data_IF_579562218432
#
_entry.id   IF_579562218432
#
_cell.length_a   1.000
_cell.length_b   1.000
_cell.length_c   1.000
_cell.angle_alpha   90.00
_cell.angle_beta   90.00
_cell.angle_gamma   90.00
#
_symmetry.space_group_name_H-M   'P 1'
#
loop_
_entity.id
_entity.type
_entity.pdbx_description
1 polymer ?
#
# COMPACT_ATOMS: atom_id res chain seq x y z
N UNK A 1 15.14 -17.98 2.95
CA UNK A 1 14.25 -17.65 1.95
C UNK A 1 14.89 -17.28 0.40
N UNK A 2 14.81 -18.19 -0.60
CA UNK A 2 15.01 -17.45 -1.84
C UNK A 2 13.91 -16.37 -2.62
N UNK A 3 14.77 -15.60 -3.22
CA UNK A 3 13.88 -14.53 -3.93
C UNK A 3 12.70 -15.02 -4.51
N UNK A 4 12.81 -15.79 -5.35
CA UNK A 4 11.07 -17.01 -5.60
C UNK A 4 10.25 -17.57 -4.76
N UNK A 5 10.56 -17.87 -3.77
CA UNK A 5 9.81 -17.67 -2.42
C UNK A 5 9.34 -16.76 -1.92
N UNK A 6 9.91 -15.82 -1.91
CA UNK A 6 9.42 -14.74 -1.45
C UNK A 6 8.55 -14.02 -2.42
N UNK A 7 8.34 -13.77 -3.51
CA UNK A 7 7.35 -13.67 -4.37
C UNK A 7 6.34 -14.47 -4.83
N UNK A 8 6.32 -15.93 -4.18
CA UNK A 8 5.26 -16.39 -4.10
C UNK A 8 4.87 -16.57 -3.07
N UNK A 9 5.41 -16.28 -1.98
CA UNK A 9 4.44 -15.86 -0.69
C UNK A 9 3.50 -14.50 -0.27
N UNK A 10 4.59 -13.78 -1.12
CA UNK A 10 3.31 -12.65 -1.06
C UNK A 10 2.13 -12.67 -2.02
N UNK A 11 2.74 -13.27 -3.53
CA UNK A 11 1.52 -13.25 -4.02
C UNK A 11 0.04 -14.19 -3.18
N UNK A 12 1.01 -15.33 -2.59
CA UNK A 12 -0.02 -16.50 -2.77
C UNK A 12 -1.00 -15.54 -1.24
N UNK A 13 0.09 -14.98 -0.47
CA UNK A 13 -1.19 -13.88 1.04
C UNK A 13 -2.30 -13.20 -0.38
N UNK A 14 -1.83 -12.32 -1.30
CA UNK A 14 -2.64 -11.50 -1.92
C UNK A 14 -3.71 -12.34 -2.65
N UNK A 15 -3.40 -13.31 -3.22
CA UNK A 15 -4.78 -14.10 -3.43
C UNK A 15 -5.21 -14.81 -2.80
N UNK A 16 -4.65 -15.03 -2.10
CA UNK A 16 -6.05 -16.21 -0.66
C UNK A 16 -6.53 -15.28 0.39
N UNK A 17 -5.70 -13.72 0.73
CA UNK A 17 -6.23 -13.27 1.63
C UNK A 17 -6.24 -11.97 1.49
N UNK A 18 -5.39 -10.94 1.10
CA UNK A 18 -5.46 -9.42 0.74
C UNK A 18 -6.48 -9.67 -0.16
N UNK A 19 -6.96 -9.78 -1.31
CA UNK A 19 -8.04 -9.40 -2.36
C UNK A 19 -9.26 -10.13 -1.71
N UNK A 20 -9.64 -10.80 -1.02
CA UNK A 20 -10.59 -11.34 -0.04
C UNK A 20 -11.34 -10.03 -0.18
N UNK A 21 -13.05 -10.10 -0.51
CA UNK A 21 -13.95 -9.09 -0.22
C UNK A 21 -14.25 -9.66 0.98
N UNK A 22 -14.66 -8.39 1.73
CA UNK A 22 -14.92 -8.79 3.46
C UNK A 22 -16.30 -8.36 3.62
N UNK A 23 -16.54 -7.45 2.91
CA UNK A 23 -18.28 -6.65 2.09
C UNK A 23 -17.79 -6.11 0.76
N UNK A 24 -19.09 -5.80 0.19
CA UNK A 24 -19.54 -5.41 -1.19
C UNK A 24 -18.39 -3.93 -1.14
N UNK A 25 -17.65 -4.68 -2.02
CA UNK A 25 -16.42 -3.42 -2.94
C UNK A 25 -15.07 -2.87 -1.80
N UNK A 26 -15.43 -3.82 -0.67
CA UNK A 26 -14.48 -3.54 0.21
C UNK A 26 -13.39 -4.97 0.12
N UNK A 27 -12.04 -4.95 0.40
CA UNK A 27 -11.21 -6.17 0.04
C UNK A 27 -10.77 -6.07 1.93
N UNK A 28 -10.09 -7.76 2.07
CA UNK A 28 -9.30 -7.41 3.29
C UNK A 28 -7.94 -6.38 3.26
N UNK A 29 -7.23 -6.47 2.39
CA UNK A 29 -6.55 -5.38 2.56
C UNK A 29 -6.89 -4.03 2.74
N UNK A 30 -7.93 -3.45 2.44
CA UNK A 30 -8.63 -2.06 3.01
C UNK A 30 -8.78 -2.19 4.23
N UNK A 31 -8.88 -2.96 5.37
CA UNK A 31 -8.75 -3.08 6.94
C UNK A 31 -7.05 -2.39 7.54
N UNK A 32 -6.61 -2.16 7.01
CA UNK A 32 -5.13 -1.75 7.04
C UNK A 32 -5.49 -0.38 6.86
N UNK A 33 -6.13 0.22 6.11
CA UNK A 33 -6.85 2.12 6.67
C UNK A 33 -7.76 2.31 7.69
N UNK A 34 -7.98 3.11 8.11
CA UNK A 34 -8.56 3.92 8.79
C UNK A 34 -10.48 4.25 8.07
N UNK A 35 -11.22 3.23 7.70
CA UNK A 35 -12.59 3.08 7.13
C UNK A 35 -13.44 3.69 7.93
N UNK A 36 -13.12 4.40 9.33
CA UNK A 36 -14.05 5.23 9.98
C UNK A 36 -14.66 6.45 9.48
N UNK A 37 -16.37 6.61 9.64
CA UNK A 37 -16.78 7.62 8.61
C UNK A 37 -15.68 9.44 8.78
N UNK A 38 -14.86 8.97 10.58
CA UNK A 38 -14.44 10.20 10.22
C UNK A 38 -13.14 10.43 9.77
N UNK A 39 -12.55 9.39 9.44
CA UNK A 39 -11.46 9.37 8.77
C UNK A 39 -11.54 9.23 7.25
N UNK A 40 -12.39 9.04 6.78
CA UNK A 40 -12.57 8.60 5.30
C UNK A 40 -11.86 10.17 4.20
N UNK A 41 -12.84 11.16 5.03
CA UNK A 41 -12.50 12.55 4.29
C UNK A 41 -10.54 12.60 3.78
N UNK A 42 -9.97 12.17 5.15
CA UNK A 42 -8.88 12.55 5.21
C UNK A 42 -7.86 11.94 4.09
N UNK A 43 -8.32 10.19 4.49
CA UNK A 43 -8.08 8.65 3.20
C UNK A 43 -8.17 9.12 2.14
N UNK A 44 -9.54 9.76 1.60
CA UNK A 44 -9.87 10.53 0.47
C UNK A 44 -9.08 11.81 -0.36
N UNK A 45 -8.40 12.24 0.40
CA UNK A 45 -7.97 13.65 0.14
C UNK A 45 -6.29 12.72 -0.26
N UNK A 46 -5.85 11.76 0.46
CA UNK A 46 -4.46 11.52 0.84
C UNK A 46 -3.83 10.85 -0.59
N UNK A 47 -5.32 9.70 -1.25
CA UNK A 47 -5.81 8.82 -2.22
C UNK A 47 -5.28 9.84 -3.82
N UNK A 48 -6.31 10.95 -3.49
CA UNK A 48 -6.09 11.81 -5.06
C UNK A 48 -4.74 12.41 -5.01
N UNK A 49 -4.29 13.10 -4.01
CA UNK A 49 -2.57 13.37 -4.14
C UNK A 49 -1.71 13.08 -5.09
N UNK A 50 -1.96 11.63 -4.94
CA UNK A 50 -1.35 11.16 -6.03
C UNK A 50 -1.23 11.71 -7.79
N UNK A 51 -2.73 11.72 -8.18
CA UNK A 51 -3.08 12.64 -9.16
C UNK A 51 -2.29 14.15 -9.73
N UNK A 52 -1.91 14.74 -8.52
CA UNK A 52 -1.43 15.98 -8.85
C UNK A 52 -0.13 16.05 -9.55
N UNK A 53 0.44 14.72 -9.04
CA UNK A 53 1.89 15.02 -10.06
C UNK A 53 1.85 13.91 -10.70
N UNK A 54 0.71 13.39 -11.44
CA UNK A 54 0.72 12.66 -13.20
C UNK A 54 0.22 13.91 -14.05
N UNK A 55 0.88 13.79 -15.38
CA UNK A 55 0.28 14.42 -16.13
C UNK A 55 -1.10 14.50 -16.75
N UNK A 56 -1.81 15.42 -16.94
CA UNK A 56 -3.43 15.28 -16.82
C UNK A 56 -3.88 14.81 -18.53
N UNK A 57 -2.77 13.98 -19.40
CA UNK A 57 -3.33 13.83 -20.36
C UNK A 57 -2.06 12.91 -20.36
N UNK A 58 -2.29 11.48 -21.66
CA UNK A 58 -1.43 10.97 -22.05
C UNK A 58 -2.16 10.01 -22.91
N UNK A 59 -1.27 9.08 -23.72
CA UNK A 59 -1.26 7.68 -24.41
C UNK A 59 -1.57 6.53 -23.10
N UNK A 60 -0.68 6.30 -22.51
CA UNK A 60 -0.74 4.68 -21.48
C UNK A 60 -0.55 5.24 -20.41
N UNK A 61 -0.62 4.96 -19.22
CA UNK A 61 -0.36 5.36 -17.54
C UNK A 61 -0.31 3.71 -17.39
N UNK A 62 1.16 3.38 -17.14
CA UNK A 62 1.48 2.06 -16.36
C UNK A 62 0.78 2.02 -14.61
N UNK A 63 0.12 1.09 -13.92
CA UNK A 63 -0.20 0.56 -12.98
C UNK A 63 0.80 0.05 -12.72
N UNK A 64 1.98 -0.16 -11.64
CA UNK A 64 2.55 -1.10 -11.48
C UNK A 64 2.74 -1.32 -9.88
N UNK A 65 2.07 -3.03 -9.82
CA UNK A 65 1.52 -3.32 -8.61
C UNK A 65 -0.04 -2.91 -8.43
N UNK A 66 -1.03 -2.82 -9.91
CA UNK A 66 -2.25 -2.17 -9.07
C UNK A 66 -3.06 -2.92 -8.60
N UNK A 67 -3.23 -3.92 -7.66
CA UNK A 67 -4.15 -4.72 -7.17
C UNK A 67 -5.23 -4.68 -8.15
N UNK A 68 -6.40 -4.97 -7.36
CA UNK A 68 -7.58 -4.71 -7.96
C UNK A 68 -8.26 -3.43 -8.16
N UNK A 69 -7.48 -2.56 -8.20
CA UNK A 69 -7.80 -1.22 -8.00
C UNK A 69 -8.83 -1.11 -6.70
N UNK A 70 -8.28 -0.88 -5.89
CA UNK A 70 -8.88 -0.94 -4.69
C UNK A 70 -9.84 -0.22 -4.30
N UNK A 71 -9.89 1.28 -4.45
CA UNK A 71 -10.41 2.16 -3.92
C UNK A 71 -10.82 3.17 -5.24
N UNK A 72 -11.83 3.81 -5.56
CA UNK A 72 -12.31 4.58 -6.36
C UNK A 72 -11.86 5.44 -6.93
N UNK A 73 -11.19 6.49 -5.93
CA UNK A 73 -10.15 7.30 -6.07
C UNK A 73 -9.33 7.08 -7.24
N UNK A 74 -8.30 5.79 -6.96
CA UNK A 74 -7.99 5.17 -8.12
C UNK A 74 -7.86 5.26 -9.62
N UNK A 75 -9.12 5.40 -9.00
CA UNK A 75 -9.91 5.34 -11.05
C UNK A 75 -9.84 6.81 -11.74
N UNK A 76 -9.27 8.08 -10.90
CA UNK A 76 -9.11 9.60 -11.32
C UNK A 76 -7.75 9.50 -11.85
N UNK A 77 -6.77 8.42 -11.44
CA UNK A 77 -5.69 8.41 -11.88
C UNK A 77 -5.23 8.15 -13.51
N UNK A 78 -5.96 7.36 -13.85
CA UNK A 78 -5.71 7.60 -15.61
C UNK A 78 -6.97 7.81 -16.38
N UNK A 79 -7.88 8.86 -15.77
CA UNK A 79 -9.37 9.51 -16.45
C UNK A 79 -8.31 10.53 -17.58
N UNK A 80 -7.37 10.49 -17.75
CA UNK A 80 -6.07 11.85 -18.70
C UNK A 80 -5.28 10.92 -19.62
N UNK A 81 -5.81 9.60 -19.55
CA UNK A 81 -5.01 8.77 -20.07
C UNK A 81 -6.00 8.46 -21.06
N UNK A 82 -5.47 7.51 -22.73
CA UNK A 82 -6.15 6.98 -22.97
C UNK A 82 -6.51 5.66 -22.75
N UNK A 83 -5.58 4.56 -21.84
CA UNK A 83 -5.52 3.54 -21.84
C UNK A 83 -4.75 3.17 -20.31
N UNK A 84 -5.23 2.56 -19.61
CA UNK A 84 -4.45 1.93 -18.28
C UNK A 84 -4.15 0.82 -18.49
N UNK A 85 -2.11 0.68 -18.28
CA UNK A 85 -1.96 -0.89 -18.09
C UNK A 85 -1.54 -1.25 -17.14
N UNK A 86 -2.61 -1.85 -16.56
CA UNK A 86 -2.45 -2.39 -15.12
C UNK A 86 -1.97 -3.59 -14.98
N UNK A 87 -0.26 -3.79 -14.32
CA UNK A 87 0.45 -5.27 -13.77
C UNK A 87 0.21 -5.44 -12.44
N UNK A 88 0.31 -6.60 -12.14
CA UNK A 88 0.91 -7.35 -10.83
C UNK A 88 0.87 -8.69 -11.11
N UNK A 89 1.59 -8.98 -9.81
CA UNK A 89 1.86 -10.68 -9.77
C UNK A 89 0.77 -11.49 -9.79
N UNK A 90 -0.55 -11.00 -8.67
CA UNK A 90 -1.58 -11.39 -8.69
C UNK A 90 -2.68 -11.43 -10.32
N UNK A 91 -2.79 -12.86 -10.65
CA UNK A 91 -3.40 -13.07 -11.51
C UNK A 91 -4.86 -12.59 -11.48
N UNK A 92 -5.55 -13.24 -10.15
CA UNK A 92 -6.43 -12.32 -9.49
C UNK A 92 -7.10 -11.08 -9.12
N UNK A 93 -5.93 -10.49 -8.95
CA UNK A 93 -6.15 -8.72 -8.90
C UNK A 93 -6.31 -8.45 -9.85
N UNK A 94 -5.64 -8.97 -10.85
CA UNK A 94 -6.01 -7.92 -12.49
C UNK A 94 -7.53 -8.61 -13.23
N UNK A 95 -8.09 -9.61 -12.45
CA UNK A 95 -9.25 -10.19 -12.92
C UNK A 95 -10.42 -9.04 -11.96
N UNK A 96 -10.31 -9.11 -10.72
CA UNK A 96 -10.60 -7.81 -10.35
C UNK A 96 -11.03 -6.23 -10.66
N UNK A 97 -9.58 -6.07 -10.95
CA UNK A 97 -9.07 -4.84 -11.95
C UNK A 97 -10.08 -4.68 -12.94
N UNK A 98 -10.06 -5.25 -14.17
CA UNK A 98 -10.89 -5.71 -15.34
C UNK A 98 -12.53 -5.34 -15.35
N UNK A 99 -12.87 -5.85 -14.38
CA UNK A 99 -14.35 -5.86 -13.66
C UNK A 99 -14.49 -4.18 -13.52
N UNK A 100 -13.80 -3.66 -12.74
CA UNK A 100 -13.54 -2.28 -12.77
C UNK A 100 -13.50 -0.96 -13.45
N UNK A 101 -12.75 -1.53 -14.55
CA UNK A 101 -12.10 -0.63 -15.48
C UNK A 101 -12.59 -0.92 -16.98
N UNK A 102 -12.97 -2.39 -17.07
CA UNK A 102 -12.75 -2.44 -18.56
C UNK A 102 -12.41 -2.55 -19.55
N UNK A 103 -12.71 -1.87 -20.52
CA UNK A 103 -11.91 -1.33 -22.10
C UNK A 103 -10.75 -0.39 -22.00
N UNK A 104 -11.03 -0.02 -21.14
CA UNK A 104 -10.39 1.42 -20.61
C UNK A 104 -8.93 0.66 -20.25
N UNK A 105 -8.66 -0.48 -19.65
CA UNK A 105 -7.64 -1.63 -18.89
C UNK A 105 -6.74 -2.32 -19.75
N UNK A 106 -5.26 -2.03 -19.95
CA UNK A 106 -4.85 -3.76 -20.28
C UNK A 106 -4.17 -4.75 -19.17
N UNK A 107 -4.37 -5.56 -19.28
CA UNK A 107 -3.83 -6.32 -18.11
C UNK A 107 -2.89 -7.46 -17.96
N UNK A 108 -1.27 -7.20 -17.51
CA UNK A 108 -0.45 -7.33 -17.19
C UNK A 108 0.28 -8.61 -16.68
N UNK A 109 -0.01 -9.96 -16.04
CA UNK A 109 1.20 -10.54 -14.82
C UNK A 109 2.28 -10.42 -14.88
N UNK A 110 3.25 -9.81 -14.52
CA UNK A 110 4.07 -9.55 -14.30
C UNK A 110 4.80 -8.91 -13.12
N UNK A 111 6.17 -9.20 -13.02
CA UNK A 111 7.32 -8.65 -12.06
C UNK A 111 7.67 -7.40 -11.93
N UNK A 112 7.44 -6.22 -11.12
CA UNK A 112 7.70 -4.85 -11.26
C UNK A 112 9.12 -4.66 -11.20
N UNK A 113 9.97 -5.96 -11.00
CA UNK A 113 11.77 -5.77 -10.91
C UNK A 113 11.73 -6.19 -12.54
N UNK A 114 11.03 -6.28 -12.95
CA UNK A 114 11.49 -7.05 -15.01
C UNK A 114 10.64 -6.62 -15.56
N UNK A 115 9.79 -5.49 -15.98
CA UNK A 115 9.14 -5.34 -16.94
C UNK A 115 9.05 -5.39 -18.19
N UNK A 116 8.08 -6.65 -18.75
CA UNK A 116 8.01 -6.80 -20.18
C UNK A 116 7.85 -5.63 -21.34
N UNK A 117 8.00 -4.55 -20.95
CA UNK A 117 7.96 -2.90 -21.70
C UNK A 117 8.93 -2.17 -22.18
N UNK A 118 9.14 -2.25 -23.53
CA UNK A 118 9.91 -1.43 -24.38
C UNK A 118 10.51 -0.10 -23.02
N UNK A 119 11.57 0.12 -23.65
CA UNK A 119 11.73 1.73 -23.10
C UNK A 119 11.02 2.98 -23.70
N UNK A 120 10.49 3.84 -22.84
CA UNK A 120 9.94 4.86 -23.01
C UNK A 120 8.09 4.81 -23.45
N UNK A 121 7.52 3.40 -22.91
CA UNK A 121 6.43 3.04 -23.44
C UNK A 121 5.28 3.46 -22.78
N UNK A 122 5.54 4.49 -21.84
CA UNK A 122 4.22 5.33 -20.77
C UNK A 122 4.86 6.62 -20.56
N UNK A 123 3.49 7.53 -20.95
CA UNK A 123 2.97 8.50 -20.68
C UNK A 123 3.23 9.22 -19.12
N UNK A 124 2.90 8.21 -18.00
CA UNK A 124 3.01 8.32 -16.45
C UNK A 124 3.02 6.84 -16.02
N UNK A 125 3.15 7.00 -14.95
CA UNK A 125 3.45 5.73 -14.13
C UNK A 125 3.16 5.79 -12.49
N UNK A 126 2.16 4.92 -12.29
CA UNK A 126 1.93 5.11 -10.70
C UNK A 126 2.52 3.52 -10.41
N UNK A 127 2.83 3.49 -8.63
CA UNK A 127 2.92 2.29 -7.98
C UNK A 127 2.82 2.84 -6.69
N UNK A 128 1.99 2.33 -5.66
CA UNK A 128 0.95 1.87 -4.50
C UNK A 128 1.46 0.81 -3.79
N UNK A 129 2.17 0.91 -2.93
CA UNK A 129 2.74 0.14 -1.84
C UNK A 129 2.70 -0.53 -2.55
N UNK A 130 3.46 -1.11 -3.15
CA UNK A 130 4.12 -2.62 -4.31
C UNK A 130 5.49 -2.82 -3.72
N UNK A 131 6.44 -1.96 -4.00
CA UNK A 131 8.38 -1.88 -4.27
C UNK A 131 8.87 -2.69 -2.32
N UNK A 132 7.60 -1.91 -1.51
CA UNK A 132 8.09 -2.79 -0.28
C UNK A 132 7.70 -4.58 0.02
N UNK A 133 7.01 -5.01 -0.85
CA UNK A 133 6.80 -7.00 -0.63
C UNK A 133 8.50 -7.54 -2.27
N UNK A 134 8.86 -6.76 -2.48
CA UNK A 134 10.09 -7.01 -3.08
C UNK A 134 11.43 -7.49 -2.14
N UNK A 135 12.07 -8.85 -2.41
CA UNK A 135 13.49 -8.65 -2.01
C UNK A 135 14.35 -7.35 -1.90
N UNK A 136 14.85 -7.53 -0.56
CA UNK A 136 15.76 -6.10 -0.49
C UNK A 136 16.52 -5.72 -2.01
N UNK A 137 16.93 -6.41 -2.35
CA UNK A 137 18.24 -6.17 -3.02
C UNK A 137 17.31 -5.83 -4.46
N UNK A 138 16.35 -5.91 -4.96
CA UNK A 138 15.38 -5.65 -6.17
C UNK A 138 14.75 -4.18 -6.02
N UNK A 139 15.03 -3.78 -4.96
CA UNK A 139 14.10 -2.78 -4.62
C UNK A 139 14.68 -1.66 -5.64
N UNK A 140 16.21 -1.41 -5.63
CA UNK A 140 16.64 -0.67 -6.79
C UNK A 140 16.33 -0.64 -8.33
N UNK A 141 16.58 -2.17 -7.98
CA UNK A 141 16.31 -2.82 -9.68
C UNK A 141 14.89 -2.22 -10.41
N UNK A 142 13.96 -2.56 -8.93
CA UNK A 142 12.32 -2.14 -9.46
C UNK A 142 12.29 -0.57 -9.55
N UNK A 143 12.94 0.20 -9.20
CA UNK A 143 13.34 2.04 -9.53
C UNK A 143 13.81 2.15 -10.78
N UNK A 144 14.64 1.52 -11.52
CA UNK A 144 15.10 1.40 -12.62
C UNK A 144 14.48 1.32 -13.33
N UNK A 145 13.79 -0.26 -13.36
CA UNK A 145 12.89 -0.46 -14.51
C UNK A 145 11.77 0.32 -14.73
N UNK A 146 10.98 1.11 -13.52
CA UNK A 146 10.08 1.64 -13.79
C UNK A 146 10.57 3.53 -14.30
N UNK A 147 11.28 3.39 -14.23
CA UNK A 147 12.10 4.63 -15.03
C UNK A 147 12.05 4.23 -16.43
N UNK A 148 12.70 2.88 -16.54
CA UNK A 148 12.89 2.96 -17.76
C UNK A 148 12.25 2.74 -18.95
N UNK A 149 11.03 2.54 -18.28
CA UNK A 149 9.77 2.46 -18.95
C UNK A 149 9.23 3.23 -19.28
N UNK A 150 9.09 4.73 -18.63
CA UNK A 150 8.61 5.87 -18.40
C UNK A 150 9.57 6.93 -19.35
N UNK A 151 8.30 7.26 -19.83
CA UNK A 151 8.68 8.63 -21.20
C UNK A 151 9.76 9.63 -20.84
N UNK A 152 10.95 9.72 -21.52
CA UNK A 152 11.73 11.03 -21.16
C UNK A 152 10.28 12.47 -20.65
N UNK A 153 10.76 13.26 -19.68
CA UNK A 153 10.15 14.58 -19.74
C UNK A 153 8.97 14.34 -19.10
N UNK A 154 8.40 12.76 -18.50
CA UNK A 154 6.98 12.62 -18.04
C UNK A 154 7.55 12.21 -16.05
N UNK A 155 6.67 11.84 -15.73
CA UNK A 155 6.48 11.96 -14.30
C UNK A 155 6.01 10.42 -13.75
N UNK A 156 6.79 9.55 -12.81
CA UNK A 156 6.28 8.63 -12.61
C UNK A 156 6.14 8.90 -11.04
N UNK A 157 4.91 8.61 -10.36
CA UNK A 157 4.53 8.85 -8.99
C UNK A 157 4.55 6.88 -8.22
N UNK A 158 5.71 7.10 -6.95
CA UNK A 158 5.03 5.95 -5.91
C UNK A 158 5.39 6.06 -5.10
N UNK A 159 4.21 5.18 -4.17
CA UNK A 159 3.86 5.55 -2.91
C UNK A 159 4.47 4.54 -2.16
N UNK A 160 5.26 4.62 -1.15
CA UNK A 160 5.93 3.67 -0.33
C UNK A 160 5.84 4.03 1.19
N UNK A 161 6.09 3.01 2.25
CA UNK A 161 6.20 3.46 3.51
C UNK A 161 7.46 3.50 3.90
N UNK A 162 7.51 4.41 4.70
CA UNK A 162 9.48 4.89 5.06
C UNK A 162 9.60 3.81 6.59
N UNK A 163 10.81 3.85 6.70
CA UNK A 163 11.46 3.10 7.85
C UNK A 163 11.83 4.21 8.95
N UNK A 164 11.09 4.14 10.26
CA UNK A 164 11.34 4.92 10.99
C UNK A 164 10.81 6.88 10.63
N UNK A 165 9.64 6.97 10.01
CA UNK A 165 9.30 8.63 9.79
C UNK A 165 9.35 9.45 11.37
N UNK A 166 9.96 10.58 11.08
CA UNK A 166 10.15 11.01 12.42
C UNK A 166 9.34 11.91 13.27
N UNK A 167 7.66 12.24 11.96
CA UNK A 167 6.61 12.05 12.71
C UNK A 167 5.49 10.92 13.73
N UNK A 168 6.43 9.71 13.16
CA UNK A 168 5.78 8.77 13.35
C UNK A 168 6.09 8.23 14.87
N UNK A 169 7.72 8.63 15.18
CA UNK A 169 8.43 8.96 16.39
C UNK A 169 7.30 9.13 17.66
N UNK A 170 7.35 10.68 17.28
CA UNK A 170 6.43 11.16 18.17
C UNK A 170 5.00 10.77 18.55
N UNK A 171 4.10 10.25 17.41
CA UNK A 171 2.88 9.71 17.51
C UNK A 171 2.83 8.21 17.82
N UNK A 172 3.66 7.39 17.92
CA UNK A 172 4.08 6.12 18.61
C UNK A 172 4.32 6.86 20.21
N UNK A 173 5.04 7.78 20.71
CA UNK A 173 5.04 8.07 21.98
C UNK A 173 3.85 8.75 22.99
N UNK A 174 2.89 8.97 21.66
CA UNK A 174 1.74 9.61 22.53
C UNK A 174 0.54 8.47 22.54
N UNK A 175 0.23 7.66 21.41
CA UNK A 175 -0.29 6.55 21.66
C UNK A 175 0.20 5.60 22.37
N UNK A 176 1.40 5.36 23.38
CA UNK A 176 1.57 4.82 24.33
C UNK A 176 1.30 5.00 25.72
N UNK A 177 1.62 6.48 25.65
CA UNK A 177 0.76 7.27 26.72
C UNK A 177 -0.87 6.99 26.55
N UNK A 178 -1.22 7.40 25.93
CA UNK A 178 -2.52 6.74 26.00
C UNK A 178 -2.96 6.16 26.69
N UNK A 179 -2.30 4.92 25.99
CA UNK A 179 -2.33 3.12 26.38
C UNK A 179 -1.84 2.72 27.71
N UNK A 180 -0.60 3.58 28.17
CA UNK A 180 -0.38 3.31 29.58
C UNK A 180 -1.66 4.24 30.33
N UNK A 181 -2.10 4.91 29.96
CA UNK A 181 -3.26 5.96 30.92
C UNK A 181 -4.44 5.09 30.97
N UNK A 182 -4.81 4.43 29.98
CA UNK A 182 -5.93 3.69 29.40
C UNK A 182 -5.96 2.14 30.07
N UNK A 183 -4.69 1.66 30.59
CA UNK A 183 -4.52 0.41 31.03
C UNK A 183 -5.46 0.25 32.50
N UNK A 184 -6.33 -0.18 32.63
CA UNK A 184 -7.05 -0.74 33.49
C UNK A 184 -6.00 -1.53 34.63
N UNK A 185 -5.97 -1.55 35.96
CA UNK A 185 -5.64 -2.82 36.80
C UNK A 185 -5.40 -4.09 36.41
N UNK A 186 -4.66 -4.52 35.78
CA UNK A 186 -5.07 -6.19 35.53
C UNK A 186 -5.97 -6.81 36.92
N UNK A 187 -7.25 -6.92 36.70
CA UNK A 187 -7.62 -7.83 37.69
C UNK A 187 -7.10 -8.99 38.15
N UNK A 188 -6.50 -9.68 39.09
CA UNK A 188 -5.99 -11.30 39.79
C UNK A 188 -6.40 -12.05 38.58
N UNK A 189 -5.15 -12.26 37.94
CA UNK A 189 -5.80 -13.95 37.09
C UNK A 189 -6.27 -14.83 38.52
N UNK A 190 -7.06 -15.91 38.55
CA UNK A 190 -7.00 -16.82 38.96
C UNK A 190 -5.99 -17.87 38.58
N UNK A 191 -5.26 -18.24 39.47
CA UNK A 191 -4.18 -19.34 39.45
C UNK A 191 -4.84 -20.85 38.68
N UNK A 192 -4.55 -21.05 37.29
CA UNK A 192 -4.81 -21.77 36.69
C UNK A 192 -4.23 -22.95 37.37
N UNK A 193 -4.60 -23.97 37.94
CA UNK A 193 -4.60 -25.22 38.21
C UNK A 193 -4.39 -26.33 36.77
N UNK A 194 -3.33 -27.02 36.93
CA UNK A 194 -3.33 -27.73 36.09
C UNK A 194 -4.53 -28.82 35.46
N UNK A 195 -5.02 -28.95 34.28
CA UNK A 195 -5.51 -29.93 34.01
C UNK A 195 -5.62 -30.19 32.25
N UNK A 196 -4.68 -31.84 32.36
CA UNK A 196 -4.21 -32.05 30.98
C UNK A 196 -5.51 -31.71 29.81
N UNK A 197 -4.82 -32.04 28.82
CA UNK A 197 -5.69 -32.48 27.00
C UNK A 197 -6.91 -32.20 26.61
N UNK A 198 -7.09 -31.89 25.86
CA UNK A 198 -7.70 -32.33 24.42
C UNK A 198 -7.59 -31.16 23.71
N UNK A 199 -6.93 -31.72 21.89
CA UNK A 199 -6.81 -30.84 20.83
C UNK A 199 -8.21 -30.71 20.47
N UNK A 200 -8.34 -29.24 20.30
CA UNK A 200 -9.59 -28.29 19.49
C UNK A 200 -9.09 -28.04 18.69
N UNK A 201 -9.59 -27.45 17.63
CA UNK A 201 -9.15 -27.10 16.25
C UNK A 201 -9.16 -25.56 16.53
N UNK A 202 -7.92 -24.95 16.28
CA UNK A 202 -8.29 -23.37 16.69
C UNK A 202 -8.72 -22.78 15.53
N UNK A 203 -9.33 -22.35 15.70
CA UNK A 203 -10.25 -21.70 14.72
C UNK A 203 -9.79 -20.27 14.93
N UNK A 204 -8.95 -19.66 13.96
CA UNK A 204 -8.71 -17.98 14.40
C UNK A 204 -7.13 -17.63 14.06
N UNK A 205 -6.46 -18.51 13.36
CA UNK A 205 -4.86 -18.21 12.86
C UNK A 205 -5.51 -16.41 12.16
N UNK A 206 -4.78 -15.43 12.82
CA UNK A 206 -4.69 -14.34 12.49
C UNK A 206 -3.88 -14.37 11.30
N UNK A 207 -4.08 -14.01 10.04
CA UNK A 207 -3.32 -14.11 8.84
C UNK A 207 -2.26 -13.42 9.44
N UNK A 208 -0.86 -14.03 8.97
CA UNK A 208 0.48 -13.60 8.95
C UNK A 208 0.38 -12.46 7.82
N UNK A 209 0.92 -11.35 8.26
CA UNK A 209 1.61 -10.05 7.27
C UNK A 209 2.15 -11.15 6.13
N UNK A 210 2.28 -10.61 4.73
CA UNK A 210 3.40 -10.41 4.16
C UNK A 210 4.92 -10.10 4.36
N UNK A 211 5.44 -10.69 3.11
CA UNK A 211 6.89 -9.50 3.50
C UNK A 211 6.62 -8.45 3.36
N UNK A 212 7.60 -7.13 3.78
CA UNK A 212 7.54 -5.98 3.71
C UNK A 212 9.23 -5.20 4.52
N UNK A 213 9.70 -5.17 3.52
CA UNK A 213 10.98 -4.15 3.71
C UNK A 213 10.80 -2.94 3.05
N UNK A 214 11.00 -1.71 4.26
CA UNK A 214 11.39 -0.46 4.50
C UNK A 214 12.31 0.14 3.87
N UNK A 215 12.21 1.13 3.38
CA UNK A 215 13.67 2.04 3.18
C UNK A 215 13.65 3.62 3.92
N UNK A 216 14.73 3.93 4.48
CA UNK A 216 14.73 5.49 4.38
C UNK A 216 14.80 6.70 3.52
N UNK A 217 14.48 7.76 3.70
CA UNK A 217 14.37 8.86 2.17
C UNK A 217 15.98 8.75 2.07
N UNK A 218 16.94 8.90 3.16
CA UNK A 218 18.47 8.74 2.62
C UNK A 218 18.61 7.19 1.81
N UNK A 219 18.42 6.21 1.95
CA UNK A 219 18.34 5.54 1.06
C UNK A 219 18.06 5.59 -0.52
N UNK A 220 16.76 6.01 -0.54
CA UNK A 220 16.28 6.78 -1.81
C UNK A 220 17.21 7.67 -2.86
N UNK A 221 17.57 8.52 -1.83
CA UNK A 221 18.36 8.96 -2.42
C UNK A 221 19.77 9.01 -2.80
N UNK A 222 20.06 7.81 -2.40
CA UNK A 222 21.88 6.80 -2.47
C UNK A 222 21.58 6.34 -3.46
N UNK A 223 20.95 5.14 -3.41
CA UNK A 223 20.54 4.39 -4.35
C UNK A 223 19.67 4.29 -5.59
N UNK A 224 19.00 5.47 -5.81
CA UNK A 224 17.90 5.78 -6.44
C UNK A 224 17.87 7.13 -7.27
N UNK A 225 18.34 8.13 -6.31
CA UNK A 225 18.49 9.66 -6.76
C UNK A 225 19.90 9.95 -7.31
N UNK A 226 20.50 8.93 -7.54
CA UNK A 226 22.14 9.18 -8.03
C UNK A 226 21.77 8.66 -9.83
N UNK A 227 20.99 7.77 -10.25
CA UNK A 227 20.55 7.34 -11.32
C UNK A 227 19.71 8.11 -12.38
N UNK A 228 18.54 8.56 -11.18
CA UNK A 228 17.10 9.99 -12.36
C UNK A 228 16.53 10.66 -10.81
N UNK A 229 16.40 12.26 -11.09
CA UNK A 229 15.88 12.46 -10.65
C UNK A 229 14.55 12.29 -9.60
N UNK A 230 14.56 13.31 -8.21
CA UNK A 230 13.76 12.10 -7.18
C UNK A 230 13.27 13.14 -6.63
N UNK A 231 11.78 13.93 -6.49
CA UNK A 231 10.87 14.22 -5.60
C UNK A 231 10.61 13.44 -3.98
N UNK A 232 11.12 13.88 -2.61
CA UNK A 232 10.27 13.16 -1.97
C UNK A 232 8.92 14.09 -1.79
N UNK A 233 7.77 13.65 -1.55
CA UNK A 233 6.90 14.32 -0.35
C UNK A 233 5.73 13.33 0.47
N UNK A 234 5.45 14.27 1.31
CA UNK A 234 4.54 13.61 2.08
C UNK A 234 3.09 13.20 1.42
N UNK A 235 2.92 11.83 1.38
CA UNK A 235 1.88 11.27 0.78
C UNK A 235 0.77 11.47 2.21
N UNK A 236 0.92 10.45 3.32
CA UNK A 236 -0.09 10.74 4.24
C UNK A 236 1.08 11.59 5.47
N UNK A 237 0.21 12.28 6.64
CA UNK A 237 1.24 13.08 7.97
C UNK A 237 0.97 12.23 9.05
N UNK A 238 -0.17 11.28 9.26
CA UNK A 238 -0.99 10.77 10.03
C UNK A 238 -1.06 9.44 10.27
N UNK A 239 -0.79 8.21 11.24
CA UNK A 239 -0.68 7.43 10.79
C UNK A 239 -1.91 6.51 11.11
N UNK A 240 -2.28 5.59 10.81
CA UNK A 240 -3.74 5.06 11.18
C UNK A 240 -4.06 4.53 12.39
N UNK A 241 -3.06 4.13 12.83
CA UNK A 241 -2.63 3.75 14.47
C UNK A 241 -3.05 5.42 14.95
N UNK A 242 -2.56 6.17 15.02
CA UNK A 242 -2.42 7.58 15.38
C UNK A 242 -3.75 8.13 14.99
N UNK A 243 -4.72 7.85 14.25
CA UNK A 243 -6.05 8.30 13.63
C UNK A 243 -7.29 7.24 14.24
N UNK A 244 -7.27 5.74 14.27
CA UNK A 244 -7.76 5.23 15.61
C UNK A 244 -7.18 5.31 16.93
N UNK A 245 -6.24 6.12 17.74
CA UNK A 245 -6.01 6.47 19.13
C UNK A 245 -6.97 7.58 18.92
N UNK A 246 -6.64 8.77 18.27
CA UNK A 246 -6.87 10.11 18.69
C UNK A 246 -8.10 10.66 18.08
N UNK A 247 -8.18 10.49 16.78
CA UNK A 247 -9.37 10.99 16.08
C UNK A 247 -10.56 10.29 16.12
N UNK A 248 -12.01 10.99 16.81
CA UNK A 248 -13.09 10.24 17.05
C UNK A 248 -13.81 11.31 16.67
N UNK A 249 -15.56 11.02 16.42
CA UNK A 249 -16.17 12.10 15.93
C UNK A 249 -16.75 12.69 17.13
N UNK A 250 -17.04 12.21 18.23
CA UNK A 250 -17.20 13.33 19.23
C UNK A 250 -16.43 14.40 19.60
N UNK A 251 -15.17 14.41 19.24
CA UNK A 251 -14.01 15.55 19.74
C UNK A 251 -13.68 16.09 18.76
N UNK A 252 -14.40 16.23 17.51
CA UNK A 252 -14.30 17.38 16.33
C UNK A 252 -13.08 16.60 15.34
N UNK A 253 -13.14 15.77 15.40
CA UNK A 253 -12.10 14.73 14.87
C UNK A 253 -11.73 15.19 13.39
N UNK A 254 -12.43 15.39 12.20
CA UNK A 254 -13.45 15.92 11.14
C UNK A 254 -12.47 17.15 10.97
N UNK A 255 -12.06 17.92 11.93
CA UNK A 255 -11.36 19.26 12.08
C UNK A 255 -10.51 19.32 12.21
N UNK A 256 -9.87 18.39 12.56
CA UNK A 256 -8.31 17.49 13.00
C UNK A 256 -7.71 17.15 12.17
N UNK A 257 -8.18 16.32 11.05
CA UNK A 257 -8.15 16.14 9.71
C UNK A 257 -7.90 16.96 8.40
N UNK A 258 -8.78 18.35 8.48
CA UNK A 258 -8.44 19.24 7.55
C UNK A 258 -6.91 19.74 7.71
#
# INVERSE_FOLDING_TARGET
>A
MSDAQIKQQVQAFYDQVGWQQVSEGTYQNATYEDLRPVARAYVHRCHLRVGRHLAQRGKLLLDAGSGPIQYPEYLEYSRGYQQRVCLDISGVALQEARQRIGEHGSFVVADIANLPFKPDAFDGLVSLHTIHHLPSHEHQRAYLELQRVLAPGKTGVIVNGWDLPPLTVLQNFLIRLVEFLRRKPAAPTPSRENSGSEAGVASGAKARGTFVRKHTPAWLKQEVGTHMPVEIWCWRSVSVHFMRTFVHARLGGQTWLR
#
